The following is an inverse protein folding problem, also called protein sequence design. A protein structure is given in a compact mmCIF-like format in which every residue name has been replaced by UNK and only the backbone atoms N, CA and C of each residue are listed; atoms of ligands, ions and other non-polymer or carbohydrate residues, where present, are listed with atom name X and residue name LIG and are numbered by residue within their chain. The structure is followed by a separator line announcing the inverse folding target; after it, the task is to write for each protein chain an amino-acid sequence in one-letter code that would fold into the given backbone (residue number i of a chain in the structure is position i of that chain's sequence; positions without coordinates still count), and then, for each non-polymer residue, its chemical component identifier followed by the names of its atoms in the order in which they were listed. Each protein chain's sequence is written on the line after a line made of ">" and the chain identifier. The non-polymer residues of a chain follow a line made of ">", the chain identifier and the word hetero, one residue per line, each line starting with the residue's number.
data_IF_021253367730
#
_entry.id   IF_021253367730
#
_cell.length_a   1.000
_cell.length_b   1.000
_cell.length_c   1.000
_cell.angle_alpha   90.00
_cell.angle_beta   90.00
_cell.angle_gamma   90.00
#
_symmetry.space_group_name_H-M   'P 1'
#
loop_
_entity.id
_entity.type
_entity.pdbx_description
1 polymer ?
#
# COMPACT_ATOMS: atom_id res chain seq x y z
N UNK A 1 28.36 -31.87 48.62
CA UNK A 1 27.70 -31.25 48.46
C UNK A 1 28.42 -30.55 47.23
N UNK A 2 28.64 -30.63 46.11
CA UNK A 2 28.81 -30.69 44.66
C UNK A 2 28.01 -30.67 43.62
N UNK A 3 26.94 -31.99 43.51
CA UNK A 3 26.50 -32.78 42.42
C UNK A 3 25.25 -31.88 42.00
N UNK A 4 24.14 -31.13 43.24
CA UNK A 4 23.05 -30.76 43.21
C UNK A 4 23.07 -29.21 42.12
N UNK A 5 24.36 -28.40 42.53
CA UNK A 5 24.16 -27.09 41.58
C UNK A 5 24.55 -26.94 40.30
N UNK A 6 24.65 -28.15 39.54
CA UNK A 6 25.05 -28.17 38.19
C UNK A 6 23.46 -28.72 37.68
N UNK A 7 22.54 -29.20 38.16
CA UNK A 7 21.20 -29.96 37.87
C UNK A 7 20.73 -28.54 37.53
N UNK A 8 20.39 -27.51 39.18
CA UNK A 8 19.60 -26.71 39.00
C UNK A 8 19.83 -25.65 37.79
N UNK A 9 21.57 -25.39 37.24
CA UNK A 9 21.88 -24.46 36.76
C UNK A 9 21.14 -24.77 34.99
N UNK A 10 21.61 -26.23 34.82
CA UNK A 10 20.95 -26.60 33.44
C UNK A 10 19.39 -27.01 33.34
N UNK A 11 18.61 -26.98 34.62
CA UNK A 11 17.03 -26.56 34.55
C UNK A 11 16.93 -25.53 34.53
N UNK A 12 17.32 -24.50 34.74
CA UNK A 12 17.08 -22.60 34.46
C UNK A 12 17.49 -22.29 33.18
N UNK A 13 18.46 -23.24 32.46
CA UNK A 13 19.00 -22.95 31.94
C UNK A 13 18.21 -23.51 30.03
N UNK A 14 17.48 -24.16 30.74
CA UNK A 14 16.25 -24.97 29.36
C UNK A 14 14.84 -24.18 30.02
N UNK A 15 14.57 -23.72 30.85
CA UNK A 15 13.73 -22.49 30.88
C UNK A 15 13.69 -21.67 30.08
N UNK A 16 14.93 -21.03 30.44
CA UNK A 16 15.38 -19.98 29.83
C UNK A 16 15.25 -20.32 28.08
N UNK A 17 15.67 -20.80 27.55
CA UNK A 17 15.75 -21.32 26.26
C UNK A 17 13.93 -22.04 25.80
N UNK A 18 13.31 -22.61 26.25
CA UNK A 18 12.29 -22.09 26.44
C UNK A 18 10.99 -20.97 26.60
N UNK A 19 11.70 -19.93 27.36
CA UNK A 19 10.81 -18.91 27.31
C UNK A 19 11.26 -17.90 26.33
N UNK A 20 12.74 -18.00 25.63
CA UNK A 20 12.95 -17.09 24.57
C UNK A 20 12.85 -17.64 23.39
N UNK A 21 12.09 -19.26 23.36
CA UNK A 21 11.11 -19.96 22.35
C UNK A 21 10.05 -19.64 21.97
N UNK A 22 9.49 -19.20 22.96
CA UNK A 22 7.90 -18.34 23.36
C UNK A 22 7.99 -16.77 22.97
N UNK A 23 8.54 -16.07 22.49
CA UNK A 23 9.02 -14.60 22.46
C UNK A 23 8.86 -14.38 20.71
N UNK A 24 8.76 -15.17 20.16
CA UNK A 24 8.76 -15.22 18.36
C UNK A 24 7.52 -16.13 18.28
N UNK A 25 6.90 -16.83 19.01
CA UNK A 25 5.78 -17.69 18.60
C UNK A 25 4.59 -16.75 17.79
N UNK A 26 4.48 -16.75 16.15
CA UNK A 26 3.41 -16.46 15.50
C UNK A 26 2.19 -17.12 15.96
N UNK A 27 1.48 -15.99 16.51
CA UNK A 27 0.13 -16.88 17.10
C UNK A 27 -0.90 -17.46 16.02
N UNK A 28 -1.18 -18.50 15.36
CA UNK A 28 -1.95 -19.26 14.35
C UNK A 28 -3.19 -19.32 15.01
N UNK A 29 -4.12 -18.67 14.41
CA UNK A 29 -5.43 -19.15 14.68
C UNK A 29 -6.02 -19.58 13.33
N UNK A 30 -6.35 -21.13 13.39
CA UNK A 30 -7.31 -21.24 12.44
C UNK A 30 -8.92 -21.54 12.55
N UNK A 31 -9.51 -20.53 11.78
CA UNK A 31 -11.32 -20.59 11.55
C UNK A 31 -11.19 -20.82 10.46
N UNK A 32 -12.03 -21.92 9.79
CA UNK A 32 -12.48 -22.09 8.41
C UNK A 32 -10.77 -21.92 7.43
N UNK A 33 -10.20 -22.66 7.71
CA UNK A 33 -9.45 -22.89 6.79
C UNK A 33 -8.00 -21.82 6.64
N UNK A 34 -9.15 -20.29 7.01
CA UNK A 34 -7.85 -19.19 7.08
C UNK A 34 -6.96 -18.93 8.55
N UNK A 35 -5.56 -18.60 7.96
CA UNK A 35 -4.43 -18.71 8.99
C UNK A 35 -4.90 -17.26 8.93
N UNK A 36 -4.64 -16.89 10.39
CA UNK A 36 -3.77 -15.37 10.63
C UNK A 36 -2.57 -15.63 11.66
N UNK A 37 -1.79 -14.56 11.09
CA UNK A 37 0.10 -14.49 11.60
C UNK A 37 0.09 -13.22 12.25
N UNK A 38 0.66 -12.88 12.75
CA UNK A 38 1.27 -11.05 13.31
C UNK A 38 2.72 -11.23 13.27
N UNK A 39 2.74 -9.80 12.86
CA UNK A 39 4.20 -9.70 13.12
C UNK A 39 4.62 -8.36 13.52
N UNK A 40 5.90 -7.82 13.88
CA UNK A 40 6.15 -6.57 14.17
C UNK A 40 7.37 -6.35 12.83
N UNK A 41 7.29 -5.00 12.85
CA UNK A 41 8.45 -4.35 11.74
C UNK A 41 9.82 -4.37 13.31
N UNK A 42 11.19 -4.04 12.42
CA UNK A 42 11.92 -3.88 13.40
C UNK A 42 12.34 -2.18 14.24
N UNK A 43 12.31 -2.37 15.31
CA UNK A 43 11.90 -1.31 16.07
C UNK A 43 12.78 0.25 15.40
N UNK A 44 11.81 1.03 15.45
CA UNK A 44 12.05 2.92 15.16
C UNK A 44 11.87 3.07 16.47
N UNK A 45 12.93 4.48 16.32
CA UNK A 45 13.16 5.43 18.09
C UNK A 45 11.93 6.60 17.69
N UNK A 46 11.88 7.52 18.24
CA UNK A 46 10.86 8.46 18.29
C UNK A 46 10.74 9.63 19.53
N UNK A 47 11.47 10.86 19.22
CA UNK A 47 11.76 11.69 20.23
C UNK A 47 10.80 13.02 20.15
N UNK A 48 10.13 13.68 20.57
CA UNK A 48 8.98 14.52 20.41
C UNK A 48 9.59 15.23 19.34
N UNK A 49 8.52 15.43 18.08
CA UNK A 49 9.32 16.41 16.64
C UNK A 49 9.56 15.42 15.67
N UNK A 50 10.14 14.59 16.16
CA UNK A 50 11.17 13.72 15.28
C UNK A 50 10.07 12.85 14.12
N UNK A 51 11.17 12.88 12.92
CA UNK A 51 10.84 11.58 12.07
C UNK A 51 11.33 10.52 11.94
N UNK A 52 10.43 9.47 11.26
CA UNK A 52 10.72 8.08 11.16
C UNK A 52 10.76 7.75 9.55
N UNK A 53 11.70 8.06 8.84
CA UNK A 53 11.06 7.12 7.44
C UNK A 53 12.03 6.13 7.00
N UNK A 54 11.52 5.07 7.65
CA UNK A 54 12.29 3.85 8.05
C UNK A 54 11.97 2.66 6.37
N UNK A 55 12.95 1.78 5.45
CA UNK A 55 12.78 1.36 4.56
C UNK A 55 13.54 0.09 5.55
N UNK A 56 12.44 -1.11 5.46
CA UNK A 56 12.70 -2.77 6.02
C UNK A 56 12.51 -3.20 5.12
N UNK A 57 13.97 -3.89 4.73
CA UNK A 57 14.06 -4.95 3.67
C UNK A 57 13.88 -6.97 4.52
N UNK A 58 13.57 -7.57 3.82
CA UNK A 58 13.61 -8.70 4.16
C UNK A 58 12.61 -9.08 5.44
N UNK A 59 11.60 -8.50 5.43
CA UNK A 59 10.38 -8.47 6.89
C UNK A 59 9.93 -9.89 6.86
N UNK A 60 9.27 -10.12 8.25
CA UNK A 60 8.70 -11.33 8.36
C UNK A 60 7.66 -11.37 7.50
N UNK A 61 7.28 -11.95 6.82
CA UNK A 61 5.56 -12.49 6.02
C UNK A 61 5.30 -14.18 6.03
N UNK A 62 4.38 -14.00 5.65
CA UNK A 62 3.67 -15.57 5.12
C UNK A 62 4.14 -16.01 4.33
N UNK A 63 5.07 -17.13 4.49
CA UNK A 63 5.24 -17.96 3.08
C UNK A 63 4.76 -18.87 2.30
N UNK A 64 5.11 -19.70 1.57
CA UNK A 64 4.34 -20.51 0.34
C UNK A 64 3.36 -19.79 -0.57
N UNK A 65 2.80 -20.31 -1.55
CA UNK A 65 1.48 -20.52 -2.19
C UNK A 65 0.71 -20.23 -1.46
N UNK A 66 0.00 -18.75 -1.48
CA UNK A 66 -1.29 -17.84 -0.63
C UNK A 66 -1.44 -17.10 -1.50
N UNK A 67 -3.13 -17.01 -0.68
CA UNK A 67 -4.09 -16.19 -1.19
C UNK A 67 -4.31 -15.10 0.12
N UNK A 68 -3.55 -14.34 0.26
CA UNK A 68 -4.12 -12.84 1.12
C UNK A 68 -5.27 -12.35 1.20
N UNK A 69 -6.34 -12.58 2.33
CA UNK A 69 -7.53 -12.45 2.67
C UNK A 69 -7.64 -11.32 3.37
N UNK A 70 -6.98 -10.85 4.27
CA UNK A 70 -6.68 -9.35 4.77
C UNK A 70 -5.21 -8.75 5.03
N UNK A 71 -4.87 -7.40 5.15
CA UNK A 71 -3.86 -6.82 5.64
C UNK A 71 -4.06 -5.55 6.76
N UNK A 72 -3.93 -6.04 7.92
CA UNK A 72 -4.13 -4.32 8.61
C UNK A 72 -2.70 -4.31 9.44
N UNK A 73 -2.31 -2.74 10.18
CA UNK A 73 -1.01 -2.75 10.43
C UNK A 73 -2.22 -1.56 12.12
N UNK A 74 -1.03 -1.40 12.51
CA UNK A 74 -1.25 -0.24 13.66
C UNK A 74 0.64 0.21 14.19
N UNK A 75 0.68 1.35 14.57
CA UNK A 75 1.34 1.70 15.37
C UNK A 75 1.24 1.13 16.85
N UNK A 76 2.06 0.43 17.57
CA UNK A 76 2.43 -0.13 18.83
C UNK A 76 3.78 0.26 19.66
N UNK A 77 3.63 0.29 20.96
CA UNK A 77 4.61 0.79 22.07
C UNK A 77 5.48 -1.04 22.01
N UNK A 78 6.59 -0.39 23.50
CA UNK A 78 7.43 -1.69 23.22
C UNK A 78 6.14 -2.53 23.94
N UNK A 79 5.30 -2.20 25.07
CA UNK A 79 4.14 -3.17 25.83
C UNK A 79 3.42 -3.76 24.83
N UNK A 80 3.04 -3.35 23.55
CA UNK A 80 2.67 -3.65 22.55
C UNK A 80 1.03 -3.03 22.36
N UNK A 81 0.83 -2.00 23.24
CA UNK A 81 -0.20 -1.28 23.17
C UNK A 81 -0.06 -0.11 22.07
N UNK A 82 -1.39 0.31 21.32
CA UNK A 82 -1.64 0.70 20.31
C UNK A 82 -1.35 2.41 20.67
N UNK A 83 -0.97 3.11 19.97
CA UNK A 83 -0.43 4.48 19.91
C UNK A 83 -1.02 5.25 19.33
N UNK A 84 -1.83 6.59 19.77
CA UNK A 84 -2.64 7.69 19.28
C UNK A 84 -2.07 8.36 18.33
N UNK A 85 -2.73 8.32 17.38
CA UNK A 85 -2.26 9.44 16.35
C UNK A 85 -2.05 10.90 16.64
N UNK A 86 -2.29 11.49 17.84
CA UNK A 86 -2.11 12.62 18.28
C UNK A 86 -0.50 12.27 19.28
N UNK A 87 -0.03 11.62 19.35
CA UNK A 87 1.12 11.18 20.32
C UNK A 87 2.23 10.81 19.06
N UNK A 88 1.62 9.41 18.15
CA UNK A 88 2.50 9.48 16.89
C UNK A 88 1.45 9.07 15.92
N UNK A 89 1.90 10.40 14.64
CA UNK A 89 1.20 10.38 13.84
C UNK A 89 1.79 8.80 12.49
N UNK A 90 1.08 7.82 11.96
CA UNK A 90 1.30 7.26 11.13
C UNK A 90 1.06 7.77 9.72
N UNK A 91 2.00 8.83 9.40
CA UNK A 91 1.70 9.71 7.76
C UNK A 91 1.39 7.72 6.74
N UNK A 92 2.73 7.31 6.50
CA UNK A 92 2.05 6.23 5.80
C UNK A 92 2.61 4.99 6.53
N UNK A 93 2.82 4.12 5.77
CA UNK A 93 2.86 2.40 5.98
C UNK A 93 2.99 1.76 4.01
N UNK A 94 3.66 1.59 3.58
CA UNK A 94 3.75 0.59 2.64
C UNK A 94 4.36 -0.75 2.35
N UNK A 95 3.97 -1.79 1.86
CA UNK A 95 4.76 -2.68 1.68
C UNK A 95 4.32 -2.81 -0.05
N UNK A 96 5.69 -3.40 -0.33
CA UNK A 96 6.40 -3.52 -1.64
C UNK A 96 7.14 -5.07 -1.69
N UNK A 97 6.70 -5.43 -2.93
CA UNK A 97 6.95 -6.84 -3.15
C UNK A 97 8.21 -6.85 -4.05
N UNK A 98 9.18 -7.66 -3.84
CA UNK A 98 10.17 -8.06 -5.05
C UNK A 98 10.63 -9.36 -4.79
N UNK A 99 11.91 -9.71 -5.85
CA UNK A 99 12.26 -10.52 -6.26
C UNK A 99 13.72 -10.49 -6.02
N UNK A 100 14.44 -11.18 -4.88
CA UNK A 100 16.29 -11.24 -4.87
C UNK A 100 17.04 -12.64 -5.26
N UNK A 101 18.19 -12.18 -5.59
CA UNK A 101 19.19 -13.17 -5.71
C UNK A 101 19.43 -13.77 -4.77
N UNK A 102 19.52 -15.34 -5.09
CA UNK A 102 19.94 -16.49 -3.68
C UNK A 102 20.92 -15.67 -3.34
N UNK A 103 21.70 -15.90 -2.00
CA UNK A 103 23.36 -16.05 -1.81
C UNK A 103 23.68 -14.47 -1.68
N UNK A 104 22.68 -13.39 -2.33
CA UNK A 104 23.62 -11.98 -2.58
C UNK A 104 22.35 -11.64 -0.75
N UNK A 105 23.89 -11.07 0.01
CA UNK A 105 23.11 -11.10 1.46
C UNK A 105 22.98 -8.68 1.15
N UNK A 106 21.90 -8.63 0.92
CA UNK A 106 21.31 -7.27 0.92
C UNK A 106 21.51 -6.51 2.40
N UNK A 107 22.37 -5.40 2.67
CA UNK A 107 22.34 -4.95 3.54
C UNK A 107 21.43 -4.39 4.28
N UNK A 108 20.74 -5.13 5.08
CA UNK A 108 19.36 -5.08 5.75
C UNK A 108 18.57 -3.70 6.27
N UNK A 109 19.68 -2.86 6.32
CA UNK A 109 19.77 -1.40 6.28
C UNK A 109 20.53 -0.65 5.67
N UNK A 110 20.05 0.25 4.67
CA UNK A 110 20.77 2.03 4.21
C UNK A 110 19.84 1.56 3.02
N UNK A 111 19.26 3.42 2.91
CA UNK A 111 18.71 3.91 1.90
C UNK A 111 17.94 3.38 0.63
N UNK A 112 17.50 4.73 -0.13
CA UNK A 112 16.66 3.98 -1.53
C UNK A 112 17.77 3.09 -1.99
N UNK A 113 17.26 1.88 -2.23
CA UNK A 113 18.43 1.27 -2.58
C UNK A 113 18.58 1.69 -4.73
N UNK A 114 17.46 2.65 -4.56
CA UNK A 114 17.53 2.87 -6.11
C UNK A 114 16.85 1.51 -7.17
N UNK A 115 15.28 1.78 -7.99
CA UNK A 115 14.59 0.95 -8.43
C UNK A 115 15.78 0.09 -9.39
N UNK A 116 16.87 -0.09 -9.79
CA UNK A 116 17.48 -0.79 -10.70
C UNK A 116 18.92 -1.56 -10.10
N UNK A 117 19.18 -2.44 -9.29
CA UNK A 117 20.00 -3.50 -9.40
C UNK A 117 19.59 -4.73 -9.85
N UNK A 118 20.41 -5.51 -10.67
CA UNK A 118 19.91 -6.86 -11.22
C UNK A 118 19.47 -7.89 -9.99
N UNK A 119 20.26 -7.99 -9.05
CA UNK A 119 20.48 -8.54 -8.00
C UNK A 119 18.79 -8.21 -6.97
N UNK A 120 18.05 -7.43 -7.12
CA UNK A 120 16.35 -7.04 -6.59
C UNK A 120 15.78 -6.29 -7.76
N UNK A 121 14.46 -7.06 -8.29
CA UNK A 121 13.51 -7.11 -8.81
C UNK A 121 12.02 -6.34 -8.03
N UNK A 122 12.10 -5.23 -8.55
CA UNK A 122 10.52 -4.75 -7.59
C UNK A 122 9.66 -5.11 -8.76
N UNK A 123 8.89 -5.59 -7.61
CA UNK A 123 6.86 -6.16 -8.47
C UNK A 123 5.97 -4.96 -8.00
N UNK A 124 5.53 -4.43 -8.73
CA UNK A 124 4.52 -3.45 -8.92
C UNK A 124 3.48 -4.07 -8.67
N UNK A 125 2.27 -3.07 -8.54
CA UNK A 125 0.77 -3.48 -8.55
C UNK A 125 0.67 -3.15 -9.84
N UNK A 126 -0.75 -3.78 -10.16
CA UNK A 126 -1.09 -3.39 -11.81
C UNK A 126 -1.51 -2.25 -12.01
N UNK A 127 -1.32 -1.29 -11.12
CA UNK A 127 -2.09 0.23 -11.54
C UNK A 127 -1.02 0.56 -12.83
N UNK A 128 -1.63 2.02 -13.20
CA UNK A 128 -1.03 2.63 -14.17
C UNK A 128 0.41 3.43 -13.84
N UNK A 129 0.44 3.62 -12.49
CA UNK A 129 1.88 4.61 -11.91
C UNK A 129 3.10 4.15 -12.85
N UNK A 130 3.66 4.88 -13.25
CA UNK A 130 5.56 4.82 -13.71
C UNK A 130 6.43 4.52 -12.56
N UNK A 131 6.16 4.80 -11.29
CA UNK A 131 6.97 5.47 -9.83
C UNK A 131 6.20 5.70 -8.70
N UNK A 132 6.85 5.46 -8.02
CA UNK A 132 5.77 5.96 -6.22
C UNK A 132 5.36 4.63 -5.61
N UNK A 133 4.11 4.82 -6.37
CA UNK A 133 2.68 4.02 -6.11
C UNK A 133 2.70 2.35 -6.19
N UNK A 134 3.78 2.03 -6.27
CA UNK A 134 4.22 0.54 -6.46
C UNK A 134 3.57 -0.56 -5.42
N UNK A 135 3.44 0.25 -4.19
CA UNK A 135 3.00 -0.86 -3.27
C UNK A 135 1.81 -1.95 -3.29
N UNK A 136 2.01 -3.07 -2.64
CA UNK A 136 0.66 -3.94 -2.73
C UNK A 136 -0.49 -3.33 -2.02
N UNK A 137 -0.03 -3.07 -0.68
CA UNK A 137 -0.61 -2.96 0.89
C UNK A 137 0.24 -1.52 1.10
N UNK A 138 -1.19 -1.25 2.33
CA UNK A 138 -0.30 0.40 2.86
C UNK A 138 -1.03 1.84 2.60
N UNK A 139 -1.48 2.52 3.31
CA UNK A 139 -1.78 3.41 2.81
C UNK A 139 -1.57 4.90 3.84
N UNK A 140 -2.47 4.92 5.01
CA UNK A 140 -2.29 5.88 5.86
C UNK A 140 -2.50 5.74 7.41
N UNK A 141 -2.63 6.54 8.30
CA UNK A 141 -3.02 6.79 9.78
C UNK A 141 -4.52 6.21 9.74
N UNK A 142 -5.69 5.72 8.90
CA UNK A 142 -6.85 5.75 8.93
C UNK A 142 -6.84 4.03 9.08
N UNK A 143 -5.75 2.97 8.84
CA UNK A 143 -5.48 1.71 8.68
C UNK A 143 -6.08 0.96 9.94
N UNK A 144 -6.76 1.40 11.33
CA UNK A 144 -7.62 0.64 12.34
C UNK A 144 -8.73 0.58 12.28
N UNK A 145 -9.69 1.61 11.03
CA UNK A 145 -10.64 1.52 10.78
C UNK A 145 -11.31 0.85 9.66
N UNK A 146 -10.27 1.17 8.88
CA UNK A 146 -10.64 0.99 7.16
C UNK A 146 -10.60 -0.98 7.58
N UNK A 147 -11.95 -1.57 6.59
CA UNK A 147 -11.46 -2.85 5.84
C UNK A 147 -10.82 -3.44 5.15
N UNK A 148 -10.11 -4.16 5.07
CA UNK A 148 -9.20 -4.55 4.14
C UNK A 148 -9.20 -6.30 3.89
N UNK A 149 -10.66 -6.62 3.70
CA UNK A 149 -11.14 -8.06 3.80
C UNK A 149 -11.31 -8.28 1.83
N UNK A 150 -10.68 -9.47 1.94
CA UNK A 150 -10.88 -9.60 0.36
C UNK A 150 -12.00 -11.11 0.29
N UNK A 151 -13.08 -10.83 -0.47
CA UNK A 151 -14.09 -11.79 0.12
C UNK A 151 -13.72 -13.35 -1.06
N UNK A 152 -13.98 -14.39 0.01
CA UNK A 152 -14.10 -15.69 -1.02
C UNK A 152 -14.90 -15.47 -2.57
N UNK A 153 -14.79 -16.10 -3.64
CA UNK A 153 -13.82 -16.79 -3.67
C UNK A 153 -12.48 -16.24 -4.00
N UNK A 154 -11.96 -15.03 -4.21
CA UNK A 154 -11.03 -14.43 -4.19
C UNK A 154 -9.72 -14.24 -3.34
N UNK A 155 -9.16 -13.36 -3.73
CA UNK A 155 -7.52 -13.65 -3.18
C UNK A 155 -6.40 -13.24 -4.06
N UNK A 156 -5.77 -12.14 -2.95
CA UNK A 156 -4.42 -11.70 -3.43
C UNK A 156 -3.04 -12.87 -3.33
N UNK A 157 -2.88 -13.34 -4.42
CA UNK A 157 -2.09 -14.06 -4.88
C UNK A 157 -0.94 -13.50 -4.90
N UNK A 158 0.23 -14.38 -4.13
CA UNK A 158 1.88 -13.91 -3.70
C UNK A 158 2.88 -15.57 -3.19
N UNK A 159 3.85 -15.47 -3.94
CA UNK A 159 4.58 -16.31 -3.54
C UNK A 159 4.36 -17.83 -4.44
N UNK A 160 3.57 -17.64 -5.31
CA UNK A 160 3.45 -17.94 -6.78
C UNK A 160 4.76 -18.71 -7.31
N UNK A 161 5.71 -20.10 -7.24
CA UNK A 161 6.62 -20.25 -7.61
C UNK A 161 7.25 -20.56 -9.53
N UNK A 162 6.35 -20.10 -9.97
CA UNK A 162 6.21 -19.89 -11.32
C UNK A 162 6.59 -18.58 -11.97
N UNK A 163 6.33 -18.15 -10.74
CA UNK A 163 6.29 -16.14 -11.15
C UNK A 163 7.67 -15.78 -10.53
N UNK A 164 8.34 -16.56 -9.66
CA UNK A 164 9.63 -16.14 -9.40
C UNK A 164 10.88 -16.61 -10.25
N UNK A 165 11.87 -15.54 -10.76
CA UNK A 165 12.46 -16.18 -11.51
C UNK A 165 13.64 -17.17 -10.93
N UNK A 166 14.23 -18.22 -11.58
CA UNK A 166 15.00 -19.35 -11.17
C UNK A 166 16.39 -17.98 -10.45
N UNK A 167 16.81 -18.90 -9.35
CA UNK A 167 17.86 -18.58 -8.15
C UNK A 167 17.26 -17.17 -7.68
N UNK A 168 16.23 -16.73 -7.81
CA UNK A 168 15.76 -15.52 -6.97
C UNK A 168 14.47 -16.25 -5.42
N UNK A 169 14.34 -15.77 -5.07
CA UNK A 169 13.73 -15.74 -3.33
C UNK A 169 12.99 -14.57 -3.43
N UNK A 170 11.55 -14.48 -3.27
CA UNK A 170 10.32 -13.70 -3.25
C UNK A 170 10.65 -13.09 -1.68
N UNK A 171 10.33 -11.76 -1.12
CA UNK A 171 10.77 -10.68 0.03
C UNK A 171 9.85 -9.50 -0.35
N UNK A 172 9.61 -9.14 1.30
CA UNK A 172 9.10 -7.83 1.35
C UNK A 172 9.66 -6.73 1.63
N UNK A 173 9.73 -5.49 1.38
CA UNK A 173 10.19 -4.30 2.35
C UNK A 173 8.98 -3.13 2.95
N UNK A 174 8.65 -2.91 4.03
CA UNK A 174 8.08 -2.71 4.96
C UNK A 174 8.73 -0.90 4.60
N UNK A 175 8.05 0.09 4.02
CA UNK A 175 8.34 1.50 4.54
C UNK A 175 7.41 1.95 5.39
N UNK A 176 7.59 2.20 6.76
CA UNK A 176 7.21 3.26 7.66
C UNK A 176 7.63 4.44 8.19
N UNK A 177 6.73 5.18 7.78
CA UNK A 177 6.88 7.14 8.26
C UNK A 177 6.08 7.35 9.16
N UNK A 178 6.27 7.61 10.24
CA UNK A 178 5.92 8.12 11.57
C UNK A 178 6.25 9.43 12.13
N UNK A 179 5.72 10.13 12.41
CA UNK A 179 6.10 11.63 12.97
C UNK A 179 5.25 11.92 14.59
N UNK A 180 6.33 12.21 15.34
CA UNK A 180 6.36 12.26 16.88
C UNK A 180 5.65 13.91 16.71
N UNK A 181 4.43 13.65 17.22
CA UNK A 181 3.91 14.80 17.05
C UNK A 181 3.45 15.85 18.62
N UNK A 182 3.76 14.99 19.49
CA UNK A 182 3.78 15.57 21.19
C UNK A 182 4.71 16.88 20.91
N UNK A 183 4.35 17.45 21.61
CA UNK A 183 4.78 19.00 21.92
C UNK A 183 4.63 19.60 20.54
N UNK A 184 4.52 19.01 19.51
CA UNK A 184 4.47 20.27 18.24
C UNK A 184 3.75 21.49 18.61
N UNK A 185 4.37 22.95 18.15
CA UNK A 185 4.08 23.83 17.87
C UNK A 185 2.46 23.96 16.91
N UNK A 186 2.62 23.37 15.61
CA UNK A 186 1.72 22.99 15.26
C UNK A 186 1.14 21.69 14.31
N UNK A 187 0.35 20.87 14.98
CA UNK A 187 0.27 19.61 14.76
C UNK A 187 -0.04 19.07 13.63
N UNK A 188 -1.26 19.80 13.17
CA UNK A 188 -1.37 19.58 11.74
C UNK A 188 -0.76 20.32 10.29
N UNK A 189 -0.12 21.47 10.65
CA UNK A 189 1.19 21.50 9.88
C UNK A 189 2.20 20.41 9.83
N UNK A 190 3.05 20.11 10.93
CA UNK A 190 3.68 19.06 11.04
C UNK A 190 2.97 17.28 10.24
N UNK A 191 2.02 17.08 10.46
CA UNK A 191 1.33 16.26 9.74
C UNK A 191 1.14 16.15 8.08
N UNK A 192 1.53 17.36 7.31
CA UNK A 192 0.83 17.82 6.51
C UNK A 192 2.68 18.04 5.75
N UNK A 193 3.61 18.06 7.23
CA UNK A 193 4.90 18.27 6.62
C UNK A 193 5.52 19.59 5.68
N UNK A 194 4.61 20.65 6.50
CA UNK A 194 5.06 22.21 6.26
C UNK A 194 6.62 22.40 6.66
N UNK A 195 7.18 22.87 5.68
CA UNK A 195 8.61 22.93 5.65
C UNK A 195 9.01 23.93 6.24
N UNK A 196 8.34 24.86 6.83
CA UNK A 196 8.88 26.09 7.40
C UNK A 196 8.69 25.48 9.07
N UNK A 197 8.40 24.15 9.39
CA UNK A 197 7.72 23.50 10.36
C UNK A 197 9.00 22.78 11.27
N UNK A 198 9.70 22.10 9.78
CA UNK A 198 11.38 21.16 9.24
C UNK A 198 12.32 22.11 9.35
N UNK A 199 12.11 23.27 9.34
CA UNK A 199 13.32 24.11 8.76
C UNK A 199 13.97 23.31 7.69
N UNK A 200 13.27 23.24 6.57
CA UNK A 200 13.96 22.76 5.17
C UNK A 200 13.81 23.53 4.46
N UNK A 201 14.86 23.39 3.13
CA UNK A 201 14.86 24.50 2.14
C UNK A 201 15.58 22.91 1.00
N UNK A 202 16.17 22.05 1.56
CA UNK A 202 16.43 21.55 0.43
C UNK A 202 16.19 19.71 0.98
N UNK A 203 15.96 18.93 -0.26
CA UNK A 203 14.97 17.63 -0.19
C UNK A 203 16.32 16.93 0.27
N UNK A 204 15.24 14.88 0.42
CA UNK A 204 16.42 14.26 0.84
C UNK A 204 18.07 13.86 -0.39
N UNK A 205 17.66 14.61 -1.03
CA UNK A 205 18.30 14.58 -2.73
C UNK A 205 19.49 15.48 -2.78
N UNK A 206 19.59 16.54 -1.54
CA UNK A 206 20.20 17.60 -1.68
C UNK A 206 20.16 18.49 -2.51
N UNK A 207 18.51 18.84 -3.11
CA UNK A 207 17.82 19.49 -4.60
C UNK A 207 17.30 20.53 -3.89
N UNK A 208 17.40 22.13 -4.01
CA UNK A 208 16.82 23.17 -3.69
C UNK A 208 15.22 22.64 -3.90
N UNK A 209 14.78 23.24 -2.33
CA UNK A 209 13.06 22.81 -2.75
C UNK A 209 12.45 24.18 -3.74
N UNK A 210 11.54 23.95 -4.54
CA UNK A 210 10.64 24.83 -5.15
C UNK A 210 10.29 26.25 -3.92
N UNK A 211 10.54 27.39 -4.44
CA UNK A 211 10.35 28.39 -3.70
C UNK A 211 8.92 28.47 -2.97
N UNK A 212 8.14 27.91 -4.06
CA UNK A 212 6.20 27.50 -4.20
C UNK A 212 6.20 26.58 -3.44
N UNK A 213 6.95 25.54 -3.12
CA UNK A 213 6.50 24.33 -2.64
C UNK A 213 6.71 24.31 -0.79
N UNK A 214 5.80 24.37 -0.68
CA UNK A 214 5.56 24.81 0.78
C UNK A 214 5.33 23.78 2.31
N UNK A 215 5.26 22.59 1.38
CA UNK A 215 5.24 21.34 2.58
C UNK A 215 4.67 20.21 1.65
N UNK A 216 4.88 18.74 2.20
CA UNK A 216 4.67 17.45 1.44
C UNK A 216 6.03 16.76 1.87
N UNK A 217 5.83 15.51 1.01
CA UNK A 217 6.57 14.66 1.12
C UNK A 217 8.37 15.49 1.38
N UNK A 218 8.91 15.79 0.27
CA UNK A 218 10.12 16.79 0.72
C UNK A 218 10.74 17.31 1.74
N UNK A 219 9.99 17.60 2.63
CA UNK A 219 9.88 18.45 3.80
C UNK A 219 10.21 17.72 5.21
N UNK A 220 9.61 16.43 4.94
CA UNK A 220 9.58 15.81 6.43
C UNK A 220 9.98 14.37 5.83
N UNK A 221 11.42 14.02 5.11
CA UNK A 221 11.95 13.19 5.35
C UNK A 221 12.44 12.22 6.67
N UNK A 222 13.47 11.50 6.73
CA UNK A 222 14.12 10.82 7.76
C UNK A 222 14.93 11.60 8.23
N UNK A 223 14.70 11.56 10.11
CA UNK A 223 15.41 12.23 10.73
C UNK A 223 15.44 14.03 11.04
N UNK A 224 14.02 14.13 9.99
CA UNK A 224 14.10 15.85 10.23
C UNK A 224 13.14 15.61 11.41
N UNK A 225 13.31 17.17 12.00
CA UNK A 225 12.08 17.44 13.30
C UNK A 225 11.40 18.62 12.75
N UNK A 226 10.33 18.33 13.18
CA UNK A 226 8.72 19.27 13.11
C UNK A 226 9.69 20.09 14.33
N UNK A 227 9.02 21.26 14.21
CA UNK A 227 9.28 22.46 15.53
C UNK A 227 8.23 21.72 16.84
N UNK A 228 8.75 21.89 17.77
CA UNK A 228 8.33 21.58 19.53
C UNK A 228 8.23 22.75 20.17
N UNK A 229 6.84 23.09 21.10
CA UNK A 229 6.93 24.10 21.90
C UNK A 229 8.24 24.29 22.73
N UNK A 230 8.58 25.40 22.85
CA UNK A 230 10.19 25.99 23.58
C UNK A 230 10.20 25.58 25.26
N UNK A 231 10.40 24.69 25.82
CA UNK A 231 10.59 23.70 26.73
C UNK A 231 9.97 22.80 27.28
N UNK A 232 9.45 21.93 25.96
CA UNK A 232 8.37 21.09 26.08
C UNK A 232 9.87 19.31 25.82
N UNK A 233 10.04 19.17 27.17
CA UNK A 233 10.53 17.90 27.43
C UNK A 233 9.48 16.56 27.16
N UNK A 234 10.33 15.43 26.78
CA UNK A 234 9.43 14.30 26.07
C UNK A 234 10.28 13.44 26.05
N UNK A 235 10.26 12.07 26.21
CA UNK A 235 11.39 11.09 26.77
C UNK A 235 10.91 10.12 25.34
N UNK A 236 11.96 9.75 25.08
CA UNK A 236 12.07 8.76 23.90
C UNK A 236 11.17 7.62 23.64
N UNK A 237 11.08 7.41 22.61
CA UNK A 237 9.93 5.72 22.85
C UNK A 237 10.36 4.99 21.58
N UNK A 238 10.80 4.00 22.20
CA UNK A 238 10.39 2.87 21.07
C UNK A 238 9.10 2.51 20.66
N UNK A 239 9.60 1.78 19.32
CA UNK A 239 8.16 2.11 18.70
C UNK A 239 8.46 0.89 17.30
N UNK A 240 6.95 0.53 17.19
CA UNK A 240 6.39 -0.56 16.26
C UNK A 240 5.72 -0.62 15.22
N UNK A 241 5.47 -1.10 14.45
CA UNK A 241 4.62 -1.64 13.37
C UNK A 241 4.43 -2.66 13.73
N UNK A 242 2.67 -3.07 14.34
CA UNK A 242 2.37 -4.73 14.08
C UNK A 242 1.23 -4.15 12.98
N UNK A 243 1.54 -5.68 12.53
CA UNK A 243 0.68 -5.92 11.33
C UNK A 243 0.13 -7.69 11.27
N UNK A 244 -1.30 -7.87 11.04
CA UNK A 244 -1.60 -8.81 11.18
C UNK A 244 -2.23 -8.94 10.03
N UNK A 245 -1.97 -10.67 9.21
CA UNK A 245 -1.93 -10.93 7.83
C UNK A 245 -3.21 -12.30 7.70
N UNK A 246 -4.18 -12.00 7.23
CA UNK A 246 -4.68 -13.44 7.30
C UNK A 246 -4.88 -13.69 5.59
N UNK A 247 -4.65 -15.01 5.72
CA UNK A 247 -4.16 -16.17 4.18
C UNK A 247 -4.98 -17.57 4.39
N UNK A 248 -5.11 -17.68 2.95
CA UNK A 248 -5.10 -19.33 2.83
C UNK A 248 -4.36 -19.89 2.28
N UNK A 249 -4.34 -21.48 2.29
CA UNK A 249 -3.07 -22.80 1.31
C UNK A 249 -3.83 -21.75 -0.05
N UNK A 250 -3.02 -21.54 -1.42
CA UNK A 250 -3.31 -21.26 -2.70
C UNK A 250 -3.96 -22.78 -3.45
N UNK A 251 -5.37 -22.27 -3.50
CA UNK A 251 -5.98 -23.60 -4.46
C UNK A 251 -6.49 -23.46 -5.32
N UNK A 252 -6.58 -23.92 -6.74
CA UNK A 252 -7.09 -24.01 -7.91
C UNK A 252 -8.56 -22.82 -7.99
N UNK A 253 -9.57 -23.43 -7.26
CA UNK A 253 -10.52 -22.89 -6.74
C UNK A 253 -10.57 -21.18 -6.45
N UNK A 254 -9.12 -20.87 -5.74
CA UNK A 254 -8.84 -19.37 -5.84
C UNK A 254 -8.81 -18.70 -6.90
N UNK A 255 -9.50 -17.18 -7.09
CA UNK A 255 -9.81 -16.56 -7.73
C UNK A 255 -8.83 -15.57 -7.71
N UNK A 256 -7.24 -15.38 -8.53
CA UNK A 256 -6.11 -14.53 -8.44
C UNK A 256 -7.23 -12.76 -8.62
N UNK A 257 -6.76 -12.12 -7.87
CA UNK A 257 -7.01 -10.54 -7.87
C UNK A 257 -5.92 -9.58 -8.11
N UNK A 258 -6.05 -8.62 -8.85
CA UNK A 258 -5.27 -8.06 -9.39
C UNK A 258 -5.01 -6.48 -7.97
N UNK A 259 -4.22 -5.71 -8.19
CA UNK A 259 -4.38 -4.40 -7.30
C UNK A 259 -4.06 -3.43 -8.23
N UNK A 260 -5.05 -2.07 -8.24
CA UNK A 260 -5.18 -1.25 -9.17
C UNK A 260 -4.92 -0.06 -7.76
N UNK A 261 -3.58 1.41 -7.97
CA UNK A 261 -3.55 2.11 -7.33
C UNK A 261 -3.66 3.16 -8.40
N UNK A 262 -4.54 4.35 -7.98
CA UNK A 262 -4.52 5.54 -9.14
C UNK A 262 -4.82 6.28 -8.27
N UNK A 263 -3.91 7.55 -8.94
CA UNK A 263 -3.41 9.17 -8.50
C UNK A 263 -4.41 10.29 -8.80
N UNK A 264 -5.06 11.11 -7.57
CA UNK A 264 -5.88 11.97 -8.30
C UNK A 264 -4.80 13.11 -9.42
N UNK A 265 -3.71 13.06 -8.44
CA UNK A 265 -2.73 13.89 -9.56
C UNK A 265 -1.63 13.59 -10.38
N UNK A 266 -2.04 12.17 -10.98
CA UNK A 266 -1.68 11.70 -12.16
C UNK A 266 -1.36 12.80 -13.54
N UNK A 267 -0.93 12.89 -14.11
CA UNK A 267 -0.25 13.73 -15.31
C UNK A 267 0.49 12.68 -16.34
N UNK A 268 -0.45 12.21 -16.97
CA UNK A 268 -0.75 11.04 -17.92
C UNK A 268 0.03 11.57 -19.50
N UNK A 269 0.79 11.31 -20.32
CA UNK A 269 0.72 11.04 -21.65
C UNK A 269 0.43 9.72 -22.51
N UNK A 270 -0.59 10.35 -23.32
CA UNK A 270 -1.16 8.91 -24.35
C UNK A 270 -0.08 8.59 -25.13
N UNK A 271 -0.42 7.31 -25.21
CA UNK A 271 0.84 6.91 -26.36
C UNK A 271 0.52 7.15 -27.96
N UNK A 272 1.74 7.48 -29.23
CA UNK A 272 1.38 8.31 -29.83
C UNK A 272 2.48 7.49 -30.79
N UNK A 273 2.22 5.63 -31.33
CA UNK A 273 3.40 4.81 -32.15
C UNK A 273 3.60 5.90 -33.30
N UNK A 274 3.07 6.44 -33.69
CA UNK A 274 3.59 7.26 -35.13
C UNK A 274 5.03 8.23 -34.89
N UNK A 275 4.66 8.68 -33.56
CA UNK A 275 6.28 9.81 -32.81
C UNK A 275 6.40 9.00 -31.96
N UNK A 276 6.86 7.17 -31.69
CA UNK A 276 7.36 6.34 -31.10
C UNK A 276 7.49 6.74 -29.16
N UNK A 277 6.12 7.10 -28.94
CA UNK A 277 5.75 7.65 -27.71
C UNK A 277 4.95 6.47 -27.10
N UNK A 278 5.29 6.19 -25.77
CA UNK A 278 4.82 5.16 -25.05
C UNK A 278 4.07 6.30 -24.41
N UNK A 279 2.80 5.46 -23.44
CA UNK A 279 2.44 5.95 -22.54
C UNK A 279 2.96 5.86 -20.86
N UNK A 280 2.67 7.35 -20.73
CA UNK A 280 3.27 7.22 -19.49
C UNK A 280 2.52 8.09 -18.33
N UNK A 281 2.40 7.62 -17.20
CA UNK A 281 1.78 7.95 -15.76
C UNK A 281 2.77 8.52 -14.79
N UNK A 282 2.89 9.84 -14.41
CA UNK A 282 3.92 10.06 -13.47
C UNK A 282 3.23 9.96 -12.18
N UNK A 283 2.06 10.26 -11.85
CA UNK A 283 1.77 10.13 -10.42
C UNK A 283 2.71 10.86 -9.66
N UNK A 284 2.35 11.97 -8.86
CA UNK A 284 2.97 13.14 -8.12
C UNK A 284 2.67 13.12 -6.64
N UNK A 285 1.62 11.69 -6.09
CA UNK A 285 1.09 11.61 -4.86
C UNK A 285 0.30 12.41 -4.14
N UNK A 286 1.16 13.76 -4.33
CA UNK A 286 0.36 14.86 -3.42
C UNK A 286 0.17 16.48 -4.14
N UNK A 287 -0.45 16.94 -3.49
CA UNK A 287 -0.69 18.37 -3.85
C UNK A 287 -1.41 19.52 -3.12
N UNK A 288 -1.44 20.41 -3.23
CA UNK A 288 -1.76 21.50 -2.69
C UNK A 288 -3.21 21.73 -2.43
N UNK A 289 -4.00 22.14 -1.72
CA UNK A 289 -5.59 22.82 -1.60
C UNK A 289 -4.94 24.06 -1.34
N UNK A 290 -5.94 24.86 -1.81
CA UNK A 290 -5.78 26.34 -1.28
C UNK A 290 -7.00 26.36 -0.61
N UNK A 291 -6.64 27.57 0.54
CA UNK A 291 -7.98 28.16 1.60
C UNK A 291 -8.70 29.02 0.48
N UNK A 292 -10.03 28.66 1.10
CA UNK A 292 -11.10 29.58 0.28
C UNK A 292 -11.11 31.73 0.62
N UNK A 293 -11.45 32.14 -0.11
CA UNK A 293 -11.58 33.59 0.10
C UNK A 293 -12.18 33.77 1.38
N UNK A 294 -11.86 34.74 2.15
CA UNK A 294 -12.08 35.07 3.23
C UNK A 294 -13.40 35.88 3.16
N UNK A 295 -14.48 35.56 4.37
CA UNK A 295 -15.97 35.82 4.11
C UNK A 295 -16.65 34.60 3.33
N UNK A 296 -16.40 33.68 2.92
CA UNK A 296 -16.78 32.35 2.33
C UNK A 296 -17.52 31.34 2.99
N UNK A 297 -17.39 31.74 4.13
CA UNK A 297 -17.66 30.15 5.12
C UNK A 297 -19.13 29.62 5.42
N UNK A 298 -19.58 30.87 4.70
CA UNK A 298 -21.15 30.13 4.68
C UNK A 298 -21.34 29.89 3.11
N UNK A 299 -20.85 29.56 2.01
CA UNK A 299 -20.59 28.52 1.20
C UNK A 299 -19.73 27.61 1.16
N UNK A 300 -20.13 26.30 1.22
CA UNK A 300 -19.30 24.97 1.60
C UNK A 300 -18.01 25.20 0.57
N UNK A 301 -17.25 25.85 1.71
CA UNK A 301 -15.42 25.53 0.72
C UNK A 301 -15.21 24.42 0.78
N UNK A 302 -15.11 24.24 -0.63
CA UNK A 302 -14.89 22.30 -0.65
C UNK A 302 -13.58 22.81 -2.29
N UNK A 303 -12.57 22.08 -1.72
CA UNK A 303 -11.48 21.84 -2.98
C UNK A 303 -11.87 20.80 -3.58
N UNK A 304 -12.13 20.52 -4.93
CA UNK A 304 -11.96 18.81 -5.78
C UNK A 304 -11.08 18.96 -6.74
N UNK A 305 -10.30 17.70 -6.77
CA UNK A 305 -9.33 17.16 -7.79
C UNK A 305 -9.91 16.45 -8.43
N UNK A 306 -10.07 16.34 -9.90
CA UNK A 306 -10.05 15.14 -10.97
C UNK A 306 -9.16 14.71 -11.70
N UNK A 307 -8.99 13.15 -11.72
CA UNK A 307 -8.25 12.85 -12.83
C UNK A 307 -9.10 12.00 -13.95
N UNK A 308 -8.72 12.15 -15.02
CA UNK A 308 -9.93 10.82 -15.98
C UNK A 308 -8.21 10.20 -16.75
N UNK A 309 -8.76 9.08 -16.63
CA UNK A 309 -7.41 7.88 -16.96
C UNK A 309 -8.28 6.68 -17.45
N UNK A 310 -7.92 5.44 -17.40
CA UNK A 310 -8.17 4.37 -18.41
C UNK A 310 -7.28 3.21 -17.90
N UNK A 311 -7.95 1.89 -17.64
CA UNK A 311 -7.36 0.88 -17.26
C UNK A 311 -6.84 0.07 -18.54
N UNK A 312 -5.29 -0.75 -18.92
CA UNK A 312 -5.68 -1.66 -20.04
C UNK A 312 -5.62 -3.05 -20.10
N UNK A 313 -6.73 -3.35 -18.55
CA UNK A 313 -7.53 -4.65 -18.59
C UNK A 313 -9.09 -4.21 -17.64
N UNK A 314 -9.58 -4.79 -18.10
CA UNK A 314 -11.38 -4.56 -17.41
C UNK A 314 -11.17 -5.92 -16.60
N UNK A 315 -12.57 -6.01 -15.46
CA UNK A 315 -12.71 -6.63 -14.63
C UNK A 315 -13.58 -6.20 -13.87
N UNK A 316 -14.13 -7.14 -13.09
CA UNK A 316 -14.78 -7.31 -11.87
C UNK A 316 -13.88 -6.69 -10.61
N UNK A 317 -15.17 -5.26 -10.32
CA UNK A 317 -14.49 -5.09 -9.04
C UNK A 317 -14.67 -5.72 -7.64
N UNK A 318 -13.47 -6.11 -7.00
CA UNK A 318 -13.93 -6.82 -6.24
C UNK A 318 -14.17 -6.15 -4.39
N UNK A 319 -13.15 -4.97 -4.48
CA UNK A 319 -13.47 -3.99 -3.32
C UNK A 319 -12.58 -2.83 -4.06
N UNK A 320 -13.17 -1.70 -2.88
CA UNK A 320 -12.15 -0.41 -3.33
C UNK A 320 -12.03 0.84 -2.45
N UNK A 321 -10.86 0.78 -1.91
CA UNK A 321 -10.98 2.05 -1.12
C UNK A 321 -9.90 3.46 -1.38
N UNK A 322 -10.21 4.83 -0.71
CA UNK A 322 -9.77 5.55 -0.63
C UNK A 322 -8.13 5.92 0.35
N UNK A 323 -7.66 6.68 0.24
CA UNK A 323 -6.76 6.90 0.88
C UNK A 323 -6.85 8.82 1.06
N UNK A 324 -7.01 9.23 2.10
CA UNK A 324 -6.72 10.34 2.36
C UNK A 324 -6.30 10.88 3.76
N UNK A 325 -5.67 12.01 3.86
CA UNK A 325 -4.92 13.05 4.41
C UNK A 325 -6.37 14.13 5.59
N UNK A 326 -5.92 14.35 6.56
CA UNK A 326 -6.50 15.19 7.37
C UNK A 326 -6.91 16.09 6.72
N UNK A 327 -8.19 16.59 6.28
CA UNK A 327 -8.85 17.57 5.21
C UNK A 327 -9.64 17.08 4.54
N UNK A 328 -9.62 15.78 3.75
CA UNK A 328 -10.18 14.91 2.88
C UNK A 328 -11.61 14.81 3.26
N UNK A 329 -12.59 14.87 2.34
CA UNK A 329 -14.24 14.85 2.55
C UNK A 329 -14.81 13.58 1.88
N UNK A 330 -13.92 12.86 0.87
CA UNK A 330 -13.89 11.69 0.17
C UNK A 330 -13.55 11.72 -1.10
N UNK A 331 -13.43 10.44 -1.95
CA UNK A 331 -13.00 10.69 -2.61
C UNK A 331 -14.47 8.97 -3.52
N UNK A 332 -14.66 9.73 -5.23
CA UNK A 332 -15.61 8.96 -5.83
C UNK A 332 -14.34 8.57 -7.13
N UNK A 333 -14.32 7.10 -7.41
CA UNK A 333 -14.44 6.57 -8.74
C UNK A 333 -15.62 6.43 -9.51
N UNK A 334 -15.66 7.00 -10.71
CA UNK A 334 -16.76 7.20 -11.77
C UNK A 334 -16.16 6.07 -12.85
N UNK A 335 -17.02 5.63 -13.21
CA UNK A 335 -16.36 5.02 -14.72
C UNK A 335 -17.45 6.38 -15.86
N UNK A 336 -17.52 5.68 -17.34
CA UNK A 336 -18.61 6.46 -18.25
C UNK A 336 -19.57 6.86 -18.10
N UNK A 337 -20.30 7.86 -18.71
CA UNK A 337 -21.22 8.30 -17.98
C UNK A 337 -21.32 8.17 -16.57
N UNK A 338 -21.08 8.87 -16.11
CA UNK A 338 -21.15 9.09 -14.42
C UNK A 338 -21.55 7.84 -13.57
N UNK A 339 -21.24 7.33 -13.97
CA UNK A 339 -21.69 5.59 -12.86
C UNK A 339 -20.36 5.45 -12.47
N UNK A 340 -21.30 5.50 -11.10
CA UNK A 340 -20.37 5.25 -9.72
C UNK A 340 -20.05 3.74 -9.93
N UNK A 341 -18.43 3.79 -9.42
CA UNK A 341 -18.04 2.57 -9.06
C UNK A 341 -17.43 2.32 -7.76
N UNK A 342 -17.37 2.85 -7.40
CA UNK A 342 -16.66 2.70 -5.56
C UNK A 342 -16.86 4.74 -4.57
N UNK A 343 -17.16 5.08 -4.07
CA UNK A 343 -16.66 6.35 -3.44
C UNK A 343 -16.83 5.39 -1.39
N UNK A 344 -15.47 6.08 -1.63
CA UNK A 344 -15.16 6.01 0.07
C UNK A 344 -14.48 7.56 0.91
N UNK A 345 -15.59 7.16 1.77
CA UNK A 345 -15.78 8.56 2.82
C UNK A 345 -14.68 8.39 4.06
N UNK A 346 -14.39 9.25 4.24
CA UNK A 346 -13.34 9.44 5.85
C UNK A 346 -14.29 9.50 6.82
N UNK A 347 -13.86 8.49 8.39
CA UNK A 347 -14.16 8.32 9.28
C UNK A 347 -13.30 9.44 10.04
N UNK A 348 -13.72 10.33 10.75
CA UNK A 348 -12.89 11.34 11.37
C UNK A 348 -13.41 10.75 12.98
N UNK A 349 -12.15 10.45 13.62
CA UNK A 349 -12.57 10.39 15.47
C UNK A 349 -12.84 11.45 15.80
N UNK A 350 -13.39 11.15 17.29
CA UNK A 350 -14.06 12.02 17.96
C UNK A 350 -13.92 12.32 19.49
N UNK A 351 -12.79 11.51 19.68
CA UNK A 351 -12.13 11.01 21.64
C UNK A 351 -10.43 11.27 21.43
N UNK A 352 -9.84 10.44 22.25
CA UNK A 352 -8.56 11.02 22.37
C UNK A 352 -7.72 8.92 22.45
N UNK A 353 -8.91 8.13 22.46
CA UNK A 353 -8.01 6.81 22.30
C UNK A 353 -7.79 6.13 20.93
N UNK A 354 -6.49 5.38 20.86
CA UNK A 354 -6.05 5.36 19.27
C UNK A 354 -7.51 4.79 18.63
N UNK A 355 -7.49 5.41 17.39
CA UNK A 355 -8.46 4.93 16.53
C UNK A 355 -9.74 5.41 16.73
N UNK A 356 -9.64 6.31 17.33
CA UNK A 356 -11.17 7.45 17.73
C UNK A 356 -10.15 8.61 17.98
N UNK A 357 -9.18 9.19 17.26
CA UNK A 357 -8.52 10.60 17.64
C UNK A 357 -9.26 11.72 17.09
N UNK A 358 -10.14 13.00 17.64
CA UNK A 358 -10.29 14.15 16.93
C UNK A 358 -9.27 14.77 16.31
N UNK A 359 -10.17 14.86 14.93
CA UNK A 359 -9.12 15.85 13.76
C UNK A 359 -8.73 14.89 13.14
N UNK A 360 -8.46 13.61 13.22
CA UNK A 360 -7.64 12.33 12.47
C UNK A 360 -8.48 11.89 11.83
N UNK A 361 -8.07 11.53 10.67
CA UNK A 361 -8.51 10.27 10.03
C UNK A 361 -8.78 8.92 10.59
N UNK A 362 -9.26 8.44 11.22
CA UNK A 362 -9.11 7.27 11.88
C UNK A 362 -9.64 5.77 10.87
N UNK A 363 -10.23 5.99 9.66
CA UNK A 363 -10.97 5.04 8.61
C UNK A 363 -11.48 5.66 7.25
N UNK A 364 -11.73 4.51 6.13
CA UNK A 364 -12.08 4.81 5.46
C UNK A 364 -13.16 3.87 4.83
N UNK A 365 -13.98 4.20 4.36
CA UNK A 365 -15.34 3.35 4.40
C UNK A 365 -15.01 2.48 3.08
N UNK A 366 -14.55 0.94 2.76
CA UNK A 366 -14.58 0.19 1.99
C UNK A 366 -15.34 -0.08 0.87
N UNK A 367 -15.65 0.06 -0.52
CA UNK A 367 -16.67 -0.25 -1.37
C UNK A 367 -16.79 -2.14 -1.45
N UNK A 368 -17.71 -2.19 -1.44
CA UNK A 368 -17.73 -4.05 -1.18
C UNK A 368 -19.14 -4.13 -2.41
N UNK A 369 -18.94 -4.04 -3.04
CA UNK A 369 -19.81 -4.34 -4.48
C UNK A 369 -19.78 -6.18 -4.78
N UNK A 370 -21.20 -6.13 -4.84
CA UNK A 370 -21.50 -7.69 -5.24
C UNK A 370 -21.00 -8.43 -6.45
N UNK A 371 -20.24 -9.12 -6.30
CA UNK A 371 -19.08 -10.03 -7.65
C UNK A 371 -20.10 -9.65 -8.85
N UNK A 372 -19.33 -9.32 -9.78
CA UNK A 372 -20.29 -9.78 -10.98
C UNK A 372 -21.35 -8.15 -10.97
N UNK A 373 -21.62 -7.09 -10.18
CA UNK A 373 -22.65 -6.01 -10.53
C UNK A 373 -21.82 -4.97 -10.97
N UNK A 374 -20.30 -4.55 -10.20
CA UNK A 374 -19.56 -3.85 -10.80
C UNK A 374 -18.15 -3.61 -11.78
N UNK A 375 -18.43 -3.88 -12.87
CA UNK A 375 -17.42 -3.97 -13.88
C UNK A 375 -16.78 -2.95 -14.61
N UNK A 376 -15.56 -2.69 -14.26
CA UNK A 376 -14.46 -1.99 -15.28
C UNK A 376 -13.89 -2.16 -16.34
N UNK A 377 -14.59 -2.19 -17.82
CA UNK A 377 -14.39 -2.80 -19.19
C UNK A 377 -12.96 -1.95 -19.94
N UNK A 378 -11.85 -2.89 -20.48
CA UNK A 378 -10.75 -2.49 -20.93
C UNK A 378 -10.76 -1.22 -22.04
N UNK A 379 -10.14 -0.17 -21.45
CA UNK A 379 -10.04 1.57 -22.01
C UNK A 379 -11.54 2.45 -21.89
N UNK A 380 -12.19 1.95 -20.57
CA UNK A 380 -13.03 2.59 -20.72
C UNK A 380 -12.82 3.75 -19.88
N UNK A 381 -13.10 5.19 -19.88
CA UNK A 381 -12.85 6.35 -19.34
C UNK A 381 -13.36 6.19 -17.52
N UNK A 382 -12.08 6.16 -16.69
CA UNK A 382 -12.49 6.42 -15.61
C UNK A 382 -11.71 7.82 -15.00
N UNK A 383 -13.05 8.35 -14.01
CA UNK A 383 -12.99 9.64 -13.36
C UNK A 383 -12.96 9.44 -12.05
N UNK A 384 -11.91 9.79 -11.04
CA UNK A 384 -11.40 9.41 -10.36
C UNK A 384 -11.21 11.10 -9.19
N UNK A 385 -12.24 11.55 -8.46
CA UNK A 385 -12.94 12.78 -7.93
C UNK A 385 -12.22 12.41 -6.38
N UNK A 386 -11.46 13.36 -5.83
CA UNK A 386 -11.01 13.74 -4.62
C UNK A 386 -11.42 14.91 -4.45
N UNK A 387 -12.30 14.99 -2.71
CA UNK A 387 -12.84 16.12 -2.19
C UNK A 387 -11.84 16.69 -0.83
N UNK A 388 -11.97 17.81 -0.52
CA UNK A 388 -10.77 18.02 0.19
C UNK A 388 -11.03 19.99 0.81
N UNK A 389 -12.13 19.74 2.58
CA UNK A 389 -12.47 20.88 2.96
C UNK A 389 -11.15 22.18 2.13
N UNK A 390 -11.66 22.89 2.08
CA UNK A 390 -10.73 24.35 1.81
C UNK A 390 -11.15 24.88 2.49
N UNK A 391 -11.55 25.23 3.73
CA UNK A 391 -11.67 26.05 5.24
C UNK A 391 -10.85 26.47 5.44
N UNK A 392 -9.61 25.80 5.25
CA UNK A 392 -7.86 26.62 5.49
C UNK A 392 -7.06 25.35 4.19
N UNK A 393 -6.18 26.33 4.07
CA UNK A 393 -5.45 25.35 2.68
C UNK A 393 -4.46 24.15 3.82
N UNK A 394 -4.11 23.15 2.76
CA UNK A 394 -3.82 22.41 3.02
C UNK A 394 -2.17 21.87 2.39
N UNK A 395 -1.09 21.19 3.26
CA UNK A 395 0.09 20.70 1.99
C UNK A 395 0.05 19.87 2.23
N UNK A 396 0.65 18.79 1.47
CA UNK A 396 1.03 17.09 1.22
C UNK A 396 -0.41 16.76 1.40
N UNK A 397 -1.70 16.96 0.56
CA UNK A 397 -2.98 16.56 0.41
C UNK A 397 -2.40 15.10 -0.55
N UNK A 398 -2.92 13.99 -0.02
CA UNK A 398 -2.72 13.13 -1.14
C UNK A 398 -4.60 12.45 -1.35
N UNK A 399 -4.55 11.62 -2.17
CA UNK A 399 -5.64 10.92 -3.11
C UNK A 399 -5.33 10.11 -3.66
N UNK A 400 -5.99 8.54 -3.18
CA UNK A 400 -5.58 7.38 -3.95
C UNK A 400 -6.75 6.26 -3.85
N UNK A 401 -6.71 5.89 -4.80
CA UNK A 401 -8.23 4.45 -4.81
C UNK A 401 -7.11 3.37 -4.67
N UNK A 402 -7.58 2.37 -4.06
CA UNK A 402 -7.01 0.99 -4.31
C UNK A 402 -8.30 0.44 -5.02
N UNK A 403 -8.02 -0.51 -5.81
CA UNK A 403 -8.87 -1.40 -6.47
C UNK A 403 -8.56 -2.65 -6.50
N UNK A 404 -9.26 -4.04 -5.86
CA UNK A 404 -9.17 -5.28 -6.84
C UNK A 404 -9.92 -5.53 -7.64
N UNK A 405 -9.60 -6.16 -8.99
CA UNK A 405 -10.16 -6.67 -10.21
C UNK A 405 -9.46 -7.82 -10.58
N UNK A 406 -10.47 -8.49 -11.11
CA UNK A 406 -10.10 -10.01 -12.15
C UNK A 406 -9.85 -9.43 -13.47
N UNK A 407 -8.75 -10.05 -13.97
CA UNK A 407 -8.93 -9.76 -15.30
C UNK A 407 -9.18 -10.63 -15.84
N UNK A 408 -10.59 -10.22 -16.96
CA UNK A 408 -10.60 -11.38 -17.55
C UNK A 408 -9.99 -12.34 -18.72
N UNK A 409 -10.23 -13.33 -18.78
CA UNK A 409 -9.28 -14.24 -19.30
C UNK A 409 -9.90 -13.98 -20.55
N UNK A 410 -9.84 -13.12 -21.55
CA UNK A 410 -10.50 -12.68 -22.68
C UNK A 410 -9.48 -13.91 -23.86
N UNK A 411 -8.23 -14.18 -23.67
CA UNK A 411 -6.77 -14.42 -24.69
C UNK A 411 -6.89 -15.94 -24.08
N UNK A 412 -7.10 -16.85 -23.13
CA UNK A 412 -7.15 -17.91 -23.11
C UNK A 412 -8.01 -18.97 -23.92
N UNK A 413 -9.61 -18.64 -23.56
CA UNK A 413 -10.44 -19.03 -24.31
C UNK A 413 -10.89 -19.01 -25.79
N UNK A 414 -9.97 -17.33 -26.52
CA UNK A 414 -10.50 -17.33 -27.74
C UNK A 414 -9.27 -17.96 -28.82
N UNK A 415 -8.06 -18.75 -27.95
CA UNK A 415 -6.80 -18.99 -28.53
C UNK A 415 -7.35 -20.94 -28.57
N UNK A 416 -7.89 -21.04 -27.26
CA UNK A 416 -8.32 -22.62 -27.56
C UNK A 416 -9.23 -22.99 -28.62
N UNK A 417 -10.19 -22.28 -28.72
CA UNK A 417 -11.13 -22.36 -29.50
C UNK A 417 -10.78 -22.25 -30.95
N UNK A 418 -9.53 -21.26 -31.37
CA UNK A 418 -9.08 -21.62 -32.77
C UNK A 418 -8.22 -22.20 -33.58
N UNK A 419 -7.51 -23.13 -31.92
CA UNK A 419 -6.62 -24.15 -31.95
C UNK A 419 -7.32 -25.32 -32.29
N UNK A 420 -8.65 -25.53 -31.57
CA UNK A 420 -9.26 -26.71 -31.57
C UNK A 420 -10.08 -27.05 -33.34
N UNK A 421 -10.35 -25.51 -33.57
CA UNK A 421 -11.42 -25.33 -34.89
C UNK A 421 -10.24 -25.77 -36.17
N UNK A 422 -8.88 -25.14 -35.55
CA UNK A 422 -7.83 -25.37 -36.67
C UNK A 422 -7.32 -26.60 -36.76
N UNK A 423 -7.82 -27.89 -35.76
CA UNK A 423 -6.89 -28.76 -35.57
C UNK A 423 -8.37 -29.71 -36.01
N UNK A 424 -9.94 -29.53 -36.16
CA UNK A 424 -11.08 -29.77 -36.67
C UNK A 424 -10.81 -29.85 -38.46
N UNK A 425 -10.74 -28.63 -38.66
CA UNK A 425 -10.75 -28.51 -39.98
C UNK A 425 -9.43 -28.98 -40.63
N UNK A 426 -8.14 -29.12 -39.77
CA UNK A 426 -7.28 -30.18 -41.10
C UNK A 426 -7.46 -31.65 -40.56
N UNK A 427 -8.74 -32.42 -39.96
CA UNK A 427 -8.96 -33.90 -39.82
C UNK A 427 -10.12 -34.08 -40.64
N UNK A 428 -10.92 -32.62 -41.33
CA UNK A 428 -12.38 -32.94 -42.08
C UNK A 428 -11.36 -32.87 -43.99
N UNK A 429 -10.21 -32.02 -43.98
CA UNK A 429 -9.65 -31.90 -45.16
C UNK A 429 -8.38 -32.99 -45.93
N UNK A 430 -8.17 -34.03 -44.85
CA UNK A 430 -7.47 -34.62 -44.85
C UNK A 430 -7.87 -36.27 -45.78
N UNK A 431 -9.10 -36.74 -45.93
CA UNK A 431 -9.25 -37.45 -46.63
C UNK A 431 -9.75 -37.89 -47.90
N UNK A 432 -9.58 -38.49 -48.66
CA UNK A 432 -9.35 -38.57 -50.30
C UNK A 432 -8.80 -37.39 -50.90
N UNK A 433 -8.18 -37.93 -51.63
CA UNK A 433 -8.01 -38.74 -52.73
C UNK A 433 -6.56 -39.23 -53.35
N UNK A 434 -5.73 -40.55 -53.23
CA UNK A 434 -4.71 -40.69 -53.81
C UNK A 434 -5.30 -41.09 -55.51
N UNK A 435 -4.44 -41.07 -56.39
CA UNK A 435 -3.95 -41.77 -57.63
C UNK A 435 -2.87 -41.41 -58.27
N UNK A 436 -1.96 -42.01 -58.34
CA UNK A 436 -0.85 -42.22 -59.89
C UNK A 436 -0.79 -41.38 -60.90
N UNK A 437 0.26 -40.69 -61.39
CA UNK A 437 1.50 -41.35 -62.01
C UNK A 437 2.09 -41.47 -63.25
N UNK A 438 3.24 -40.69 -63.75
CA UNK A 438 3.26 -40.96 -64.93
C UNK A 438 3.09 -40.10 -66.47
N UNK A 439 4.48 -39.03 -66.22
CA UNK A 439 5.76 -39.20 -67.40
C UNK A 439 6.63 -38.10 -67.19
#
# INVERSE_FOLDING_TARGET
>A
MAHNSNCLLNYLAILLLLSLLQSSQAHRRTEDGVKTEVFLSPKFVLEPGSVSNKYYYGINFPRGHIAIKSFNAEVVDEEGNAVPLHETYLHHWVLLRYYQQKGVDVRKYHGDLGFHRSDHITIKNSGVCDSGLSQYFGLGSETRRTATDVPDPYGIEVGNPVDIPAGYEEGWVLNVHAIDTRGAEDKLGCTECRCHLYNVTIDEYGRVLPPDYNGGLKCCYDEMRCKVKEGFEGVKRSLYLRYTVKYVDWDSSIVPVKIYILDVTDIWTKADESRGLRERHHCLVEYEVESCPAGSANSGCTHTKALTTSLPTGGDVIYGVGHQHAGGTGTTLYGEGGRVICSSNPTYGKGNEPGNEAGYIVGMSTCYPLPGTVKIYAGEALTLVSNYSSTQGHTGAHTSMMLSNIIWPIVLFGVAIIVVVVIVFKGETGQGEGYEAML
#
